data_IF_690683640757
#
_entry.id   IF_690683640757
#
_cell.length_a   1.000
_cell.length_b   1.000
_cell.length_c   1.000
_cell.angle_alpha   90.00
_cell.angle_beta   90.00
_cell.angle_gamma   90.00
#
_symmetry.space_group_name_H-M   'P 1'
#
loop_
_entity.id
_entity.type
_entity.pdbx_description
1 polymer ?
#
# COMPACT_ATOMS: atom_id res chain seq x y z
N UNK A 1 -16.30 10.14 11.76
CA UNK A 1 -17.91 10.71 11.15
C UNK A 1 -17.52 11.15 9.10
N UNK A 2 -17.50 9.66 8.19
CA UNK A 2 -17.02 9.45 7.32
C UNK A 2 -18.53 10.06 6.39
N UNK A 3 -19.56 9.57 6.62
CA UNK A 3 -21.06 9.66 5.86
C UNK A 3 -21.19 11.16 5.28
N UNK A 4 -20.52 12.43 6.05
CA UNK A 4 -20.34 13.31 5.56
C UNK A 4 -19.51 14.42 4.60
N UNK A 5 -18.61 13.45 4.63
CA UNK A 5 -17.76 14.07 3.54
C UNK A 5 -17.82 14.46 2.41
N UNK A 6 -17.28 15.65 2.03
CA UNK A 6 -17.44 16.11 0.77
C UNK A 6 -15.98 16.66 -0.12
N UNK A 7 -16.30 16.93 -1.54
CA UNK A 7 -15.55 17.21 -2.13
C UNK A 7 -14.68 18.39 -1.62
N UNK A 8 -14.85 18.98 -0.90
CA UNK A 8 -14.64 20.78 -0.76
C UNK A 8 -13.88 20.41 0.79
N UNK A 9 -13.99 18.89 1.42
CA UNK A 9 -13.01 18.34 2.90
C UNK A 9 -11.60 17.94 1.53
N UNK A 10 -11.84 17.13 0.94
CA UNK A 10 -10.49 16.51 0.18
C UNK A 10 -9.74 17.73 -0.19
N UNK A 11 -10.47 18.72 -0.84
CA UNK A 11 -9.82 20.06 -1.79
C UNK A 11 -8.89 20.50 -0.33
N UNK A 12 -9.33 20.86 0.32
CA UNK A 12 -9.07 21.69 1.72
C UNK A 12 -7.98 20.64 2.74
N UNK A 13 -8.34 19.91 2.89
CA UNK A 13 -6.88 18.75 3.27
C UNK A 13 -5.76 18.72 2.09
N UNK A 14 -6.16 18.86 1.18
CA UNK A 14 -4.85 18.79 0.01
C UNK A 14 -3.93 20.14 0.41
N UNK A 15 -4.67 21.48 -0.12
CA UNK A 15 -4.14 22.71 0.21
C UNK A 15 -3.62 23.09 1.46
N UNK A 16 -4.69 22.49 2.56
CA UNK A 16 -3.97 22.96 3.92
C UNK A 16 -3.17 22.07 4.74
N UNK A 17 -2.99 20.96 4.12
CA UNK A 17 -2.12 20.45 5.15
C UNK A 17 -0.61 19.06 4.07
N UNK A 18 -1.02 19.01 2.63
CA UNK A 18 -0.27 18.61 1.48
C UNK A 18 0.57 19.39 0.92
N UNK A 19 -0.29 20.45 0.31
CA UNK A 19 0.55 21.18 -0.38
C UNK A 19 0.95 23.07 0.09
N UNK A 20 1.34 22.81 0.69
CA UNK A 20 1.29 24.22 2.15
C UNK A 20 2.24 25.54 1.85
N UNK A 21 1.91 26.08 1.07
CA UNK A 21 2.65 26.89 0.71
C UNK A 21 4.27 27.79 1.49
N UNK A 22 4.08 27.89 2.68
CA UNK A 22 4.61 28.27 3.70
C UNK A 22 5.68 27.23 3.87
N UNK A 23 5.40 25.56 3.45
CA UNK A 23 7.19 24.69 3.07
C UNK A 23 7.37 24.67 1.90
N UNK A 24 6.51 24.75 0.63
CA UNK A 24 6.51 24.70 -0.40
C UNK A 24 6.90 25.50 -1.50
N UNK A 25 6.78 26.66 -0.92
CA UNK A 25 6.85 28.09 -1.72
C UNK A 25 6.46 27.84 -3.25
N UNK A 26 7.03 27.98 -4.19
CA UNK A 26 6.37 28.36 -5.34
C UNK A 26 5.91 26.95 -6.13
N UNK A 27 6.16 25.92 -5.58
CA UNK A 27 6.22 24.43 -5.85
C UNK A 27 4.81 24.31 -5.19
N UNK A 28 4.24 24.95 -4.17
CA UNK A 28 2.57 24.61 -4.06
C UNK A 28 1.41 24.58 -5.16
N UNK A 29 1.29 25.74 -5.93
CA UNK A 29 0.33 25.62 -6.63
C UNK A 29 0.41 24.84 -7.82
N UNK A 30 1.73 24.28 -8.69
CA UNK A 30 2.05 23.06 -9.57
C UNK A 30 1.27 21.93 -8.73
N UNK A 31 1.91 21.53 -7.69
CA UNK A 31 1.77 19.93 -6.82
C UNK A 31 0.12 19.96 -6.01
N UNK A 32 -0.87 21.19 -5.88
CA UNK A 32 -1.63 21.23 -5.91
C UNK A 32 -3.05 20.67 -7.07
N UNK A 33 -2.37 21.52 -8.24
CA UNK A 33 -2.64 21.09 -9.19
C UNK A 33 -2.80 19.81 -9.44
N UNK A 34 -1.82 19.11 -9.43
CA UNK A 34 -1.56 17.50 -9.88
C UNK A 34 -1.92 16.89 -8.88
N UNK A 35 -1.79 16.94 -7.57
CA UNK A 35 -3.16 16.86 -6.80
C UNK A 35 -4.24 16.33 -6.63
N UNK A 36 -4.96 17.57 -6.93
CA UNK A 36 -6.45 17.67 -7.25
C UNK A 36 -6.87 16.76 -8.67
N UNK A 37 -6.29 17.14 -9.55
CA UNK A 37 -6.15 15.99 -10.94
C UNK A 37 -6.49 14.94 -10.54
N UNK A 38 -5.51 14.08 -10.05
CA UNK A 38 -4.85 12.41 -9.80
C UNK A 38 -5.92 12.24 -8.27
N UNK A 39 -6.46 12.66 -7.32
CA UNK A 39 -7.09 12.42 -6.69
C UNK A 39 -8.66 12.71 -6.12
N UNK A 40 -8.67 13.91 -6.61
CA UNK A 40 -10.05 14.52 -6.71
C UNK A 40 -10.88 14.25 -7.99
N UNK A 41 -10.33 14.26 -9.09
CA UNK A 41 -11.13 14.76 -9.91
C UNK A 41 -10.64 13.06 -11.10
N UNK A 42 -10.31 12.26 -10.91
CA UNK A 42 -10.01 10.84 -11.25
C UNK A 42 -11.23 9.83 -11.00
N UNK A 43 -11.91 10.03 -12.38
CA UNK A 43 -13.22 8.85 -11.76
C UNK A 43 -13.89 9.39 -10.84
N UNK A 44 -14.33 10.79 -10.59
CA UNK A 44 -14.98 11.25 -9.36
C UNK A 44 -16.39 10.62 -9.48
N UNK A 45 -16.94 10.03 -8.22
CA UNK A 45 -17.74 10.00 -7.52
C UNK A 45 -18.47 10.40 -6.69
N UNK A 46 -20.06 11.40 -6.84
CA UNK A 46 -20.04 12.16 -5.71
C UNK A 46 -20.43 11.28 -4.18
N UNK A 47 -19.72 10.21 -3.93
CA UNK A 47 -20.23 9.71 -2.22
C UNK A 47 -19.27 10.16 -1.58
N UNK A 48 -19.90 10.11 -0.14
CA UNK A 48 -18.85 10.17 1.08
C UNK A 48 -17.49 9.40 0.96
N UNK A 49 -17.97 8.03 0.97
CA UNK A 49 -16.71 7.22 1.13
C UNK A 49 -15.90 7.32 -0.16
N UNK A 50 -16.34 7.94 -1.43
CA UNK A 50 -15.19 8.21 -2.20
C UNK A 50 -14.23 9.02 -2.13
N UNK A 51 -14.49 10.20 -1.75
CA UNK A 51 -13.68 11.73 -1.24
C UNK A 51 -12.87 10.98 0.26
N UNK A 52 -13.12 10.38 0.92
CA UNK A 52 -12.40 9.99 2.10
C UNK A 52 -11.82 8.83 1.50
N UNK A 53 -11.72 7.67 0.91
CA UNK A 53 -10.84 6.83 0.52
C UNK A 53 -9.91 7.44 -0.22
N UNK A 54 -10.00 8.31 -1.23
CA UNK A 54 -9.17 9.10 -1.42
C UNK A 54 -7.96 9.75 -0.81
N UNK A 55 -8.76 10.14 0.10
CA UNK A 55 -7.78 11.32 1.40
C UNK A 55 -6.73 10.03 2.02
N UNK A 56 -7.55 9.00 2.21
CA UNK A 56 -6.16 7.58 2.80
C UNK A 56 -5.32 7.08 1.79
N UNK A 57 -5.66 7.40 0.44
CA UNK A 57 -4.97 6.80 -0.33
C UNK A 57 -3.67 7.60 -0.55
N UNK A 58 -4.16 9.11 -0.77
CA UNK A 58 -3.43 9.86 -0.74
C UNK A 58 -2.08 10.03 0.02
N UNK A 59 -2.88 9.79 1.90
CA UNK A 59 -2.09 9.83 2.80
C UNK A 59 -0.80 8.44 2.73
N UNK A 60 -1.48 7.18 2.63
CA UNK A 60 -0.87 6.12 2.28
C UNK A 60 0.26 6.18 1.11
N UNK A 61 0.14 7.43 0.01
CA UNK A 61 0.90 7.14 -0.88
C UNK A 61 2.08 8.21 -0.64
N UNK A 62 1.61 9.22 0.12
CA UNK A 62 2.55 10.20 0.60
C UNK A 62 4.00 9.60 1.46
N UNK A 63 3.09 8.91 2.78
CA UNK A 63 3.78 8.03 3.78
C UNK A 63 4.66 6.99 3.69
N UNK A 64 4.30 6.20 2.55
CA UNK A 64 4.81 4.79 2.34
C UNK A 64 5.19 4.51 0.95
N UNK A 65 4.07 4.89 0.18
CA UNK A 65 4.32 3.68 -1.31
C UNK A 65 5.26 4.72 -2.29
N UNK A 66 4.92 6.20 -2.30
CA UNK A 66 6.21 6.93 -3.19
C UNK A 66 7.69 6.87 -2.78
N UNK A 67 7.71 7.22 -1.48
CA UNK A 67 9.46 6.54 -0.64
C UNK A 67 9.73 5.30 -0.95
N UNK A 68 8.69 4.16 -0.99
CA UNK A 68 9.49 2.89 -1.23
C UNK A 68 9.41 2.58 -2.68
N UNK A 69 9.26 3.23 -3.16
CA UNK A 69 9.58 3.20 -4.97
C UNK A 69 10.42 4.13 -5.29
N UNK A 70 10.24 4.84 -4.91
CA UNK A 70 12.11 6.00 -4.34
C UNK A 70 13.31 5.48 -4.25
N UNK A 71 13.26 4.32 -2.92
CA UNK A 71 14.54 3.57 -2.36
C UNK A 71 14.55 2.46 -3.29
N UNK A 72 13.52 1.87 -4.02
CA UNK A 72 13.78 1.03 -4.68
C UNK A 72 14.53 1.21 -6.31
N UNK A 73 13.89 2.61 -6.86
CA UNK A 73 14.92 3.28 -8.01
C UNK A 73 16.05 3.39 -7.43
N UNK A 74 16.49 4.19 -6.20
CA UNK A 74 18.16 4.17 -5.88
C UNK A 74 19.22 3.30 -5.58
N UNK A 75 18.21 1.89 -4.66
CA UNK A 75 19.06 0.65 -4.82
C UNK A 75 19.26 -0.03 -5.98
N UNK A 76 18.17 0.06 -7.63
CA UNK A 76 18.52 -0.41 -8.98
C UNK A 76 20.00 0.32 -9.66
N UNK A 77 19.73 1.75 -9.08
CA UNK A 77 20.99 2.63 -9.39
C UNK A 77 22.33 2.08 -9.09
N UNK A 78 22.02 1.69 -7.40
CA UNK A 78 23.67 0.88 -6.90
C UNK A 78 23.63 -0.54 -7.46
N UNK A 79 22.93 -1.08 -8.49
CA UNK A 79 23.01 -2.76 -8.61
C UNK A 79 22.65 -4.08 -7.01
N UNK A 80 21.45 -2.86 -6.98
CA UNK A 80 21.19 -3.91 -5.48
C UNK A 80 20.00 -4.93 -5.98
N UNK A 81 20.12 -6.28 -5.85
CA UNK A 81 19.22 -7.03 -6.40
C UNK A 81 18.25 -6.97 -5.28
N UNK A 82 16.60 -6.28 -5.69
CA UNK A 82 15.43 -6.15 -4.88
C UNK A 82 14.35 -6.52 -5.78
N UNK A 83 13.66 -6.91 -4.78
CA UNK A 83 12.14 -7.46 -4.47
C UNK A 83 11.24 -6.64 -3.95
N UNK A 84 10.08 -6.50 -4.81
CA UNK A 84 8.93 -5.14 -4.60
C UNK A 84 7.94 -6.61 -4.53
N UNK A 85 7.00 -5.91 -3.16
CA UNK A 85 5.68 -7.10 -2.89
C UNK A 85 5.02 -5.82 -2.36
N UNK A 86 3.76 -6.11 -3.08
CA UNK A 86 2.51 -5.34 -2.72
C UNK A 86 1.65 -6.20 -1.94
N UNK A 87 0.96 -5.76 -0.45
CA UNK A 87 0.18 -7.06 -0.08
C UNK A 87 -1.41 -6.21 -0.56
N UNK A 88 -2.22 -6.96 -1.29
CA UNK A 88 -3.60 -6.84 -1.47
C UNK A 88 -4.72 -7.75 -0.79
N UNK A 89 -4.51 -8.66 -0.02
CA UNK A 89 -5.08 -9.44 1.01
C UNK A 89 -5.77 -9.24 2.21
N UNK A 90 -6.83 -8.57 2.19
CA UNK A 90 -7.85 -8.39 3.14
C UNK A 90 -8.10 -9.24 3.81
N UNK A 91 -7.60 -9.99 5.38
CA UNK A 91 -8.38 -11.12 6.04
C UNK A 91 -9.31 -10.56 7.00
N UNK A 92 -10.32 -11.29 6.73
CA UNK A 92 -11.58 -11.00 7.15
C UNK A 92 -11.40 -10.26 8.71
N UNK A 93 -10.56 -10.85 10.13
CA UNK A 93 -10.51 -10.13 10.91
C UNK A 93 -9.98 -8.85 11.17
N UNK A 94 -9.72 -8.60 9.98
CA UNK A 94 -8.63 -7.39 10.02
C UNK A 94 -9.35 -5.87 9.36
N UNK A 95 -10.68 -6.61 9.05
CA UNK A 95 -11.67 -5.34 8.41
C UNK A 95 -12.28 -4.70 9.29
N UNK A 96 -12.69 -3.46 9.31
CA UNK A 96 -13.52 -2.79 9.79
C UNK A 96 -15.35 -2.62 9.35
N UNK A 97 -16.15 -3.03 9.95
CA UNK A 97 -17.11 -3.12 9.33
C UNK A 97 -17.94 -1.97 8.95
N UNK A 98 -17.61 -0.97 9.68
CA UNK A 98 -18.31 0.44 9.74
C UNK A 98 -17.28 1.56 8.97
N UNK A 99 -16.09 0.85 8.63
CA UNK A 99 -15.30 2.00 7.65
C UNK A 99 -15.98 1.80 6.09
N UNK A 100 -15.71 2.94 5.36
CA UNK A 100 -15.96 2.47 3.79
C UNK A 100 -15.02 2.35 3.31
N UNK A 101 -13.96 2.41 4.05
CA UNK A 101 -12.15 2.07 3.66
C UNK A 101 -12.09 0.83 3.60
N UNK A 102 -12.05 0.64 2.05
CA UNK A 102 -11.58 -1.23 1.95
C UNK A 102 -10.22 -1.06 1.00
N UNK A 103 -9.63 -2.42 1.78
CA UNK A 103 -7.85 -2.98 1.63
C UNK A 103 -7.18 -3.51 2.88
N UNK A 104 -5.97 -3.00 2.61
CA UNK A 104 -5.25 -4.07 3.31
C UNK A 104 -4.54 -2.65 4.56
N UNK A 105 -5.34 -2.90 5.95
CA UNK A 105 -4.45 -1.41 6.62
C UNK A 105 -3.44 -1.40 7.12
N UNK A 106 -2.47 -0.50 7.14
CA UNK A 106 -0.83 -0.80 7.85
C UNK A 106 -1.13 -1.24 8.81
N UNK A 107 0.58 -2.27 8.78
CA UNK A 107 0.43 -3.54 9.71
C UNK A 107 -0.10 -5.05 9.72
N UNK A 108 -1.37 -4.83 8.59
CA UNK A 108 -1.67 -6.41 8.67
C UNK A 108 -1.13 -7.47 8.72
N UNK A 109 0.34 -7.05 8.09
CA UNK A 109 1.23 -8.55 7.85
C UNK A 109 1.47 -8.90 9.14
N UNK A 110 1.64 -8.15 10.03
CA UNK A 110 1.83 -8.42 11.57
C UNK A 110 1.44 -9.28 12.16
N UNK A 111 -0.08 -9.95 12.07
CA UNK A 111 -1.32 -10.94 12.26
C UNK A 111 -0.24 -12.20 11.54
N UNK A 112 0.43 -12.06 10.48
CA UNK A 112 0.79 -13.44 10.12
C UNK A 112 2.02 -13.83 10.17
N UNK A 113 3.13 -12.73 10.95
CA UNK A 113 4.72 -12.38 11.29
C UNK A 113 4.75 -12.94 12.80
N UNK A 114 4.22 -11.91 13.36
CA UNK A 114 3.99 -11.80 14.97
C UNK A 114 3.40 -11.89 15.63
N UNK A 115 3.25 -11.70 16.62
CA UNK A 115 1.98 -11.94 17.68
C UNK A 115 1.62 -10.12 17.63
N UNK A 116 0.56 -9.80 17.31
CA UNK A 116 0.00 -8.85 16.97
C UNK A 116 -1.71 -8.28 17.97
N UNK A 117 -1.44 -7.37 18.67
CA UNK A 117 -2.24 -6.74 19.49
C UNK A 117 -3.20 -7.28 19.61
N UNK A 118 -3.02 -8.63 19.82
CA UNK A 118 -4.46 -9.72 20.64
C UNK A 118 -5.06 -10.34 19.59
N UNK A 119 -4.46 -10.22 18.81
CA UNK A 119 -5.36 -11.21 17.28
C UNK A 119 -4.59 -12.49 17.60
N UNK A 120 -3.59 -13.14 18.49
CA UNK A 120 -3.05 -14.46 18.59
C UNK A 120 -4.17 -15.19 18.40
N UNK A 121 -5.14 -14.83 19.20
CA UNK A 121 -5.86 -15.93 19.66
C UNK A 121 -7.31 -16.07 18.10
N UNK A 122 -6.94 -14.86 17.42
CA UNK A 122 -8.41 -15.67 16.50
C UNK A 122 -7.54 -16.33 15.47
N UNK A 123 -8.45 -17.66 15.35
CA UNK A 123 -7.34 -18.59 13.76
C UNK A 123 -7.83 -17.93 12.29
N UNK A 124 -6.28 -18.88 12.43
CA UNK A 124 -6.85 -18.27 10.62
C UNK A 124 -7.39 -19.11 9.88
N UNK A 125 -7.96 -18.83 9.13
CA UNK A 125 -9.00 -19.43 8.24
C UNK A 125 -7.82 -20.21 6.46
N UNK A 126 -8.36 -21.18 5.72
CA UNK A 126 -6.99 -21.46 4.58
C UNK A 126 -6.76 -20.41 3.75
N UNK A 127 -7.71 -18.92 3.51
CA UNK A 127 -6.68 -18.09 3.09
C UNK A 127 -5.70 -17.15 3.99
N UNK A 128 -5.75 -17.54 5.12
CA UNK A 128 -5.10 -16.85 5.88
C UNK A 128 -3.58 -17.18 5.72
N UNK A 129 -4.04 -19.02 6.23
CA UNK A 129 -2.89 -20.17 6.30
C UNK A 129 -2.61 -20.35 4.78
N UNK A 130 -2.63 -19.85 3.57
CA UNK A 130 -2.01 -19.68 2.05
C UNK A 130 -1.12 -18.44 2.08
N UNK A 131 -1.92 -17.19 2.32
CA UNK A 131 -1.12 -16.21 2.87
C UNK A 131 0.46 -15.94 3.82
N UNK A 132 -0.20 -16.78 4.49
CA UNK A 132 0.97 -16.58 5.79
C UNK A 132 2.08 -17.28 5.23
N UNK A 133 1.49 -19.24 4.60
CA UNK A 133 3.06 -19.54 4.18
C UNK A 133 3.48 -18.87 2.90
N UNK A 134 2.81 -18.54 2.04
CA UNK A 134 3.72 -17.50 0.93
C UNK A 134 4.63 -15.98 1.83
N UNK A 135 4.31 -14.98 2.73
CA UNK A 135 4.92 -14.10 2.89
C UNK A 135 6.05 -14.72 4.12
N UNK A 136 5.75 -15.84 4.90
CA UNK A 136 6.82 -16.41 5.84
C UNK A 136 7.96 -16.99 5.18
N UNK A 137 7.34 -17.88 4.15
CA UNK A 137 8.60 -18.63 3.31
C UNK A 137 9.26 -17.57 2.26
N UNK A 138 8.75 -16.62 1.46
CA UNK A 138 9.46 -15.62 1.39
C UNK A 138 10.69 -14.87 1.92
N UNK A 139 10.19 -14.60 3.23
CA UNK A 139 11.12 -13.56 4.24
C UNK A 139 12.21 -14.51 4.54
N UNK A 140 11.78 -16.18 4.70
CA UNK A 140 12.42 -17.12 5.02
C UNK A 140 13.84 -17.33 3.92
N UNK A 141 13.29 -17.78 2.75
CA UNK A 141 14.05 -17.77 1.29
C UNK A 141 15.00 -16.42 1.49
N UNK A 142 14.06 -15.31 1.23
CA UNK A 142 15.25 -14.41 1.20
C UNK A 142 16.53 -14.10 2.13
N UNK A 143 16.31 -14.03 3.32
CA UNK A 143 17.06 -14.18 4.67
C UNK A 143 18.30 -15.19 4.19
N UNK A 144 17.82 -16.52 4.25
CA UNK A 144 18.62 -17.86 3.77
C UNK A 144 19.61 -17.82 2.46
N UNK A 145 18.96 -17.38 1.52
CA UNK A 145 19.59 -17.67 0.64
C UNK A 145 19.61 -16.52 -0.76
N UNK A 146 19.04 -15.49 -0.18
CA UNK A 146 19.17 -14.19 -0.96
C UNK A 146 18.42 -13.88 -2.40
N UNK A 147 17.47 -14.43 -2.54
CA UNK A 147 16.05 -15.06 -3.26
C UNK A 147 15.02 -15.40 -2.39
N UNK A 148 14.30 -14.69 -2.52
CA UNK A 148 12.45 -14.80 -1.56
C UNK A 148 12.08 -15.99 -2.66
N UNK A 149 11.10 -16.74 -2.40
CA UNK A 149 10.09 -17.78 -2.93
C UNK A 149 9.15 -18.77 -1.66
N UNK A 150 8.21 -18.96 -2.79
CA UNK A 150 7.54 -20.20 -2.13
C UNK A 150 7.39 -21.53 -2.93
N UNK A 151 6.74 -22.14 -2.31
CA UNK A 151 6.45 -23.35 -3.80
C UNK A 151 6.10 -22.92 -4.55
N UNK A 152 4.89 -22.34 -4.56
CA UNK A 152 4.08 -22.00 -5.66
C UNK A 152 4.60 -20.82 -6.84
N UNK A 153 5.52 -19.67 -5.86
CA UNK A 153 5.87 -18.76 -6.64
C UNK A 153 7.47 -18.52 -6.45
N UNK A 154 8.06 -17.79 -6.97
CA UNK A 154 9.38 -17.02 -7.21
C UNK A 154 9.25 -15.73 -7.31
N UNK A 155 9.64 -14.92 -6.54
CA UNK A 155 9.92 -13.60 -6.53
C UNK A 155 10.50 -13.05 -7.53
N UNK A 156 9.87 -11.58 -8.26
CA UNK A 156 10.58 -11.62 -9.38
C UNK A 156 11.64 -10.36 -9.14
N UNK A 157 12.46 -10.51 -8.95
CA UNK A 157 13.57 -9.12 -8.98
C UNK A 157 12.72 -7.77 -9.76
N UNK A 158 13.15 -6.71 -9.52
CA UNK A 158 12.62 -5.57 -10.33
C UNK A 158 14.15 -5.10 -11.34
N UNK A 159 13.88 -4.92 -12.48
CA UNK A 159 14.93 -4.70 -13.39
C UNK A 159 14.83 -3.39 -14.11
N UNK A 160 15.70 -3.06 -14.70
CA UNK A 160 15.57 -1.59 -15.97
C UNK A 160 14.46 -1.80 -16.91
N UNK A 161 14.70 -3.17 -17.38
CA UNK A 161 13.10 -3.26 -18.16
C UNK A 161 12.11 -3.39 -17.73
N UNK A 162 11.70 -3.53 -16.23
CA UNK A 162 10.66 -3.84 -15.29
C UNK A 162 11.05 -2.98 -13.75
N UNK A 163 11.18 -2.21 -14.37
CA UNK A 163 11.09 -1.49 -12.71
C UNK A 163 10.36 -1.55 -11.86
N UNK A 164 8.99 -1.68 -12.19
CA UNK A 164 8.00 -1.51 -11.15
C UNK A 164 7.63 -3.27 -11.28
N UNK A 165 8.37 -4.28 -11.90
CA UNK A 165 7.95 -5.40 -11.19
C UNK A 165 7.82 -5.84 -9.77
N UNK A 166 6.91 -6.57 -9.64
CA UNK A 166 6.08 -6.69 -8.09
C UNK A 166 5.68 -8.35 -8.06
N UNK A 167 5.58 -8.79 -7.12
CA UNK A 167 5.10 -9.44 -6.51
C UNK A 167 3.18 -8.91 -6.00
N UNK A 168 2.34 -9.12 -6.28
CA UNK A 168 1.09 -9.22 -5.54
C UNK A 168 1.08 -10.34 -4.32
N UNK A 169 1.15 -10.20 -3.00
CA UNK A 169 0.94 -11.63 -2.15
C UNK A 169 -0.39 -11.53 -1.48
N UNK A 170 -0.98 -12.50 -2.14
CA UNK A 170 -2.60 -12.84 -1.57
C UNK A 170 -2.48 -14.54 -1.57
N UNK A 171 -3.66 -15.21 -1.18
CA UNK A 171 -3.49 -17.06 -0.79
C UNK A 171 -3.40 -17.30 -2.51
N UNK A 172 -3.61 -16.45 -3.76
CA UNK A 172 -3.53 -17.11 -5.09
C UNK A 172 -2.88 -16.18 -5.52
N UNK A 173 -1.36 -16.01 -5.28
CA UNK A 173 -0.10 -15.16 -5.94
C UNK A 173 -0.13 -14.44 -7.18
N UNK A 174 0.27 -13.62 -7.74
CA UNK A 174 0.25 -12.79 -8.94
C UNK A 174 1.36 -12.19 -9.13
N UNK A 175 2.33 -12.14 -10.27
CA UNK A 175 3.20 -11.34 -10.63
C UNK A 175 2.85 -10.50 -11.40
N UNK A 176 2.98 -8.85 -11.42
CA UNK A 176 2.37 -7.94 -12.13
C UNK A 176 3.54 -7.02 -11.94
#
# INVERSE_FOLDING_TARGET
MWKTYKKEDLISYIRDYVSVEHELGRRSSPLLIELLDYYVNRNEKEEPSYYITRQYELLSDLQSNVPILHEVELKQEHGWDTYLVVMDYESEPMCDKESPIRGVYHLAEHRFLFKFLGMESVPFDENDKKFKHHILSGIVNFIKKGEPKSESIQWPKVSKEHPMRHLRIRPEPIVS
#
